data_IF_921248969593
#
_entry.id   IF_921248969593
#
_cell.length_a   1.000
_cell.length_b   1.000
_cell.length_c   1.000
_cell.angle_alpha   90.00
_cell.angle_beta   90.00
_cell.angle_gamma   90.00
#
_symmetry.space_group_name_H-M   'P 1'
#
loop_
_entity.id
_entity.type
_entity.pdbx_description
1 polymer ?
#
# COMPACT_ATOMS: atom_id res chain seq x y z
N UNK A 1 35.51 1.62 3.15
CA UNK A 1 34.63 0.41 3.56
C UNK A 1 33.47 1.55 4.14
N UNK A 2 32.37 1.53 3.59
CA UNK A 2 30.69 2.58 4.04
C UNK A 2 30.65 1.47 4.71
N UNK A 3 29.79 1.32 5.73
CA UNK A 3 28.94 0.44 6.55
C UNK A 3 27.91 0.24 5.66
N UNK A 4 27.51 -1.20 4.75
CA UNK A 4 26.12 -1.56 4.41
C UNK A 4 25.29 -1.63 5.39
N UNK A 5 24.47 -1.17 5.37
CA UNK A 5 23.04 -0.27 6.39
C UNK A 5 22.58 -1.47 4.81
N UNK A 6 21.65 -2.60 5.41
CA UNK A 6 20.89 -3.55 5.37
C UNK A 6 19.50 -2.45 5.83
N UNK A 7 19.19 -1.44 4.13
CA UNK A 7 17.76 -1.29 4.57
C UNK A 7 16.92 -1.96 4.82
N UNK A 8 16.52 -2.26 6.39
CA UNK A 8 15.52 -3.14 6.90
C UNK A 8 14.28 -2.56 6.03
N UNK A 9 13.07 -3.35 5.80
CA UNK A 9 12.06 -2.96 5.38
C UNK A 9 10.78 -3.62 6.27
N UNK A 10 9.69 -2.72 6.31
CA UNK A 10 8.67 -2.99 7.08
C UNK A 10 7.48 -3.44 6.22
N UNK A 11 6.68 -3.95 6.83
CA UNK A 11 5.64 -4.63 5.72
C UNK A 11 4.57 -4.26 6.32
N UNK A 12 3.51 -3.39 5.37
CA UNK A 12 2.06 -3.19 5.57
C UNK A 12 1.15 -4.33 4.81
N UNK A 13 0.44 -4.42 5.04
CA UNK A 13 -0.52 -5.30 4.70
C UNK A 13 -1.80 -5.53 5.26
N UNK A 14 -3.15 -5.91 4.73
CA UNK A 14 -4.28 -5.61 4.71
C UNK A 14 -5.49 -5.80 4.04
N UNK A 15 -6.26 -5.52 4.18
CA UNK A 15 -7.72 -5.55 2.95
C UNK A 15 -8.52 -4.51 3.16
N UNK A 16 -8.69 -4.43 1.38
CA UNK A 16 -9.83 -2.97 0.96
C UNK A 16 -10.67 -3.97 0.87
N UNK A 17 -12.34 -3.45 0.83
CA UNK A 17 -13.26 -4.02 1.39
C UNK A 17 -14.45 -2.60 0.98
N UNK A 18 -15.41 -2.82 0.21
CA UNK A 18 -16.73 -1.78 0.41
C UNK A 18 -17.61 -2.90 0.92
N UNK A 19 -18.47 -2.60 0.97
CA UNK A 19 -20.33 -2.53 1.65
C UNK A 19 -20.51 -4.39 1.22
N UNK A 20 -20.23 -4.45 -0.50
CA UNK A 20 -20.52 -5.01 -0.88
C UNK A 20 -19.27 -6.46 -1.47
N UNK A 21 -18.16 -5.90 -0.89
CA UNK A 21 -17.72 -7.07 -0.82
C UNK A 21 -16.06 -6.36 -0.83
N UNK A 22 -14.99 -7.89 -1.14
CA UNK A 22 -13.51 -7.22 -1.45
C UNK A 22 -13.50 -6.39 -2.68
N UNK A 23 -12.85 -5.66 -2.27
CA UNK A 23 -12.05 -4.88 -3.62
C UNK A 23 -10.75 -5.40 -4.40
N UNK A 24 -10.67 -6.14 -5.44
CA UNK A 24 -9.69 -5.89 -5.89
C UNK A 24 -9.11 -4.78 -7.27
N UNK A 25 -7.70 -5.22 -7.49
CA UNK A 25 -6.93 -4.04 -8.47
C UNK A 25 -7.30 -2.52 -7.84
N UNK A 26 -7.51 -2.62 -6.70
CA UNK A 26 -7.30 -1.17 -6.05
C UNK A 26 -6.01 -0.73 -5.95
N UNK A 27 -5.50 0.41 -6.63
CA UNK A 27 -4.10 0.74 -6.78
C UNK A 27 -3.92 1.30 -5.49
N UNK A 28 -2.48 0.81 -4.56
CA UNK A 28 -2.37 1.63 -3.53
C UNK A 28 -0.55 2.16 -3.68
N UNK A 29 -0.89 3.87 -3.65
CA UNK A 29 0.41 4.46 -3.92
C UNK A 29 0.93 5.22 -2.78
N UNK A 30 2.26 5.33 -2.37
CA UNK A 30 2.97 5.87 -1.80
C UNK A 30 3.16 7.64 -2.20
N UNK A 31 2.65 8.45 -1.88
CA UNK A 31 2.95 10.10 -2.92
C UNK A 31 4.63 9.69 -2.46
N UNK A 32 4.86 10.81 -3.51
CA UNK A 32 6.52 10.83 -3.54
C UNK A 32 7.59 9.60 -3.71
N UNK A 33 6.79 8.69 -3.91
CA UNK A 33 8.20 7.62 -3.62
C UNK A 33 7.51 6.67 -5.29
N UNK A 34 8.24 5.34 -5.22
CA UNK A 34 7.86 4.90 -6.04
C UNK A 34 7.56 3.24 -5.71
N UNK A 35 7.26 3.34 -4.30
CA UNK A 35 6.06 2.25 -3.51
C UNK A 35 5.06 1.88 -3.83
N UNK A 36 4.26 0.74 -4.02
CA UNK A 36 3.07 1.08 -3.99
C UNK A 36 2.62 -0.57 -4.38
N UNK A 37 1.55 -0.91 -4.17
CA UNK A 37 1.24 -2.26 -4.36
C UNK A 37 -0.61 -2.29 -5.01
N UNK A 38 -1.05 -3.52 -5.67
CA UNK A 38 -2.18 -3.46 -5.90
C UNK A 38 -3.11 -4.58 -5.15
N UNK A 39 -4.40 -4.29 -4.96
CA UNK A 39 -5.04 -5.46 -4.09
C UNK A 39 -5.26 -6.34 -4.91
N UNK A 40 -5.45 -7.98 -4.71
CA UNK A 40 -5.56 -8.98 -5.45
C UNK A 40 -7.11 -9.13 -5.57
N UNK A 41 -7.44 -11.08 -5.74
CA UNK A 41 -8.82 -11.09 -5.65
C UNK A 41 -9.95 -11.20 -4.51
N UNK A 42 -9.31 -11.22 -3.32
CA UNK A 42 -9.85 -11.45 -2.17
C UNK A 42 -9.54 -9.79 -1.60
N UNK A 43 -9.00 -8.99 -1.88
CA UNK A 43 -9.00 -7.45 -2.17
C UNK A 43 -7.46 -7.33 -0.85
N UNK A 44 -6.46 -8.38 -0.94
CA UNK A 44 -5.95 -8.50 -0.17
C UNK A 44 -4.86 -7.84 -0.38
N UNK A 45 -3.86 -6.93 -0.17
CA UNK A 45 -2.33 -6.07 -0.33
C UNK A 45 -1.13 -6.71 0.85
N UNK A 46 -0.05 -6.66 -0.11
CA UNK A 46 1.42 -6.61 0.51
C UNK A 46 1.82 -5.56 0.27
N UNK A 47 2.89 -4.28 0.75
CA UNK A 47 3.25 -3.48 0.23
C UNK A 47 4.74 -3.11 1.63
N UNK A 48 5.84 -3.05 0.55
CA UNK A 48 7.33 -3.64 1.23
C UNK A 48 7.79 -1.94 1.54
N UNK A 49 7.82 -1.69 2.35
CA UNK A 49 8.49 0.15 2.70
C UNK A 49 9.84 0.00 3.48
N UNK A 50 10.87 0.83 3.34
CA UNK A 50 11.40 1.17 4.44
C UNK A 50 11.26 1.74 5.43
N UNK A 51 11.51 1.60 6.83
CA UNK A 51 11.29 2.34 7.59
C UNK A 51 10.91 4.07 7.39
N UNK A 52 9.76 4.57 7.98
CA UNK A 52 9.50 5.76 8.23
C UNK A 52 7.82 6.51 8.06
N UNK A 53 7.30 7.40 8.09
CA UNK A 53 5.80 7.58 8.36
C UNK A 53 5.42 7.81 7.06
N UNK A 54 4.31 7.31 6.42
CA UNK A 54 3.65 7.00 5.20
C UNK A 54 2.02 7.78 4.88
N UNK A 55 1.85 7.75 3.91
CA UNK A 55 0.88 8.56 3.49
C UNK A 55 0.34 7.15 2.62
N UNK A 56 -0.67 6.42 2.62
CA UNK A 56 -1.00 5.24 1.83
C UNK A 56 -2.26 6.28 0.84
N UNK A 57 -2.35 5.81 -0.34
CA UNK A 57 -3.50 6.58 -0.94
C UNK A 57 -4.10 5.35 -2.05
N UNK A 58 -5.36 5.02 -1.40
CA UNK A 58 -5.97 3.86 -2.25
C UNK A 58 -7.03 4.66 -3.64
N UNK A 59 -7.03 4.00 -4.90
CA UNK A 59 -7.35 4.40 -5.98
C UNK A 59 -7.86 2.91 -6.56
N UNK A 60 -9.38 2.99 -7.01
CA UNK A 60 -9.78 2.53 -8.12
C UNK A 60 -11.16 2.79 -8.79
N UNK A 61 -11.44 2.70 -9.84
CA UNK A 61 -12.50 3.22 -10.91
C UNK A 61 -13.49 3.40 -10.66
N UNK A 62 -14.06 4.17 -10.26
CA UNK A 62 -15.37 4.60 -9.59
C UNK A 62 -15.90 4.73 -8.24
N UNK A 63 -14.83 4.63 -7.90
CA UNK A 63 -14.78 4.90 -6.02
C UNK A 63 -13.98 5.86 -5.89
N UNK A 64 -14.26 6.46 -4.29
CA UNK A 64 -13.68 7.47 -3.92
C UNK A 64 -11.75 7.42 -3.58
N UNK A 65 -11.39 8.43 -3.84
CA UNK A 65 -10.00 8.05 -3.40
C UNK A 65 -9.83 8.26 -1.55
N UNK A 66 -9.42 7.05 -0.85
CA UNK A 66 -8.80 7.31 0.31
C UNK A 66 -7.37 7.01 0.87
N UNK A 67 -7.41 7.83 1.85
CA UNK A 67 -5.85 8.17 2.11
C UNK A 67 -5.59 7.73 3.78
N UNK A 68 -5.09 7.25 4.29
CA UNK A 68 -4.54 6.85 5.39
C UNK A 68 -3.15 6.94 5.61
N UNK A 69 -2.63 7.09 7.29
CA UNK A 69 -1.24 7.16 7.61
C UNK A 69 -0.60 5.78 8.56
N UNK A 70 0.38 5.43 8.23
CA UNK A 70 1.00 4.01 8.33
C UNK A 70 2.47 4.69 8.55
#
# INVERSE_FOLDING_TARGET
>A
MLPLFSQEYGVVEGFVRSKEGPLPAVNITVPGTRYGAATDQDGFYYLRLPPGEYLLQYELLGYRVEVDTV
#
